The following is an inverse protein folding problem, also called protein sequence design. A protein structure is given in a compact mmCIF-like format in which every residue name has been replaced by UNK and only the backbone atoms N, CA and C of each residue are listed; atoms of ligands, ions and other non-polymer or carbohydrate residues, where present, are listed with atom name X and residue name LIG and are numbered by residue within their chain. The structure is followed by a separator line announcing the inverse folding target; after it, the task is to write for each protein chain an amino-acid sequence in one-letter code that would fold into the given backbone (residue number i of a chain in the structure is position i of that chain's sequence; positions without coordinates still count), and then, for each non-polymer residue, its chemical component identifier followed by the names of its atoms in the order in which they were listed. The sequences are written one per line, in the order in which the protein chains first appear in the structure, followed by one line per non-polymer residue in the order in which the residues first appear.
data_IF_335890679608
#
_entry.id   IF_335890679608
#
_cell.length_a   1.000
_cell.length_b   1.000
_cell.length_c   1.000
_cell.angle_alpha   90.00
_cell.angle_beta   90.00
_cell.angle_gamma   90.00
#
_symmetry.space_group_name_H-M   'P 1'
#
loop_
_entity.id
_entity.type
_entity.pdbx_description
1 polymer ?
#
# COMPACT_ATOMS: atom_id res chain seq x y z
N UNK A 1 -15.59 15.49 26.51
CA UNK A 1 -14.48 16.44 26.39
C UNK A 1 -14.00 15.66 25.07
N UNK A 2 -13.34 14.65 25.56
CA UNK A 2 -13.15 13.59 24.36
C UNK A 2 -13.65 12.89 23.46
N UNK A 3 -14.81 12.68 23.34
CA UNK A 3 -16.37 12.40 23.00
C UNK A 3 -16.47 13.60 22.11
N UNK A 4 -16.66 14.54 22.77
CA UNK A 4 -17.09 16.04 22.00
C UNK A 4 -16.21 16.62 20.79
N UNK A 5 -14.95 16.21 21.24
CA UNK A 5 -13.45 16.35 20.17
C UNK A 5 -13.70 15.16 18.94
N UNK A 6 -14.15 14.24 18.88
CA UNK A 6 -14.40 13.10 18.00
C UNK A 6 -15.34 12.92 17.30
N UNK A 7 -16.54 14.37 17.99
CA UNK A 7 -17.55 14.87 16.66
C UNK A 7 -17.36 15.60 15.69
N UNK A 8 -16.06 16.19 16.05
CA UNK A 8 -15.50 17.07 14.96
C UNK A 8 -14.37 16.57 14.27
N UNK A 9 -13.91 15.75 14.52
CA UNK A 9 -12.87 14.86 13.83
C UNK A 9 -12.40 13.45 13.71
N UNK A 10 -12.95 12.63 12.19
CA UNK A 10 -12.75 11.83 12.13
C UNK A 10 -11.44 10.84 12.20
N UNK A 11 -11.20 10.49 13.06
CA UNK A 11 -9.70 9.51 13.50
C UNK A 11 -9.02 8.95 12.61
N UNK A 12 -9.67 8.17 11.72
CA UNK A 12 -9.16 7.89 10.32
C UNK A 12 -8.79 8.73 9.24
N UNK A 13 -9.39 10.04 8.84
CA UNK A 13 -9.05 11.27 8.34
C UNK A 13 -7.54 11.85 9.35
N UNK A 14 -7.46 11.89 10.39
CA UNK A 14 -6.31 12.25 11.31
C UNK A 14 -5.26 11.80 11.40
N UNK A 15 -5.76 9.96 10.98
CA UNK A 15 -4.18 8.98 11.30
C UNK A 15 -3.77 9.44 9.45
N UNK A 16 -4.27 9.76 8.46
CA UNK A 16 -4.21 9.47 6.76
C UNK A 16 -3.26 10.39 6.72
N UNK A 17 -4.04 11.60 7.21
CA UNK A 17 -3.11 12.96 7.46
C UNK A 17 -2.06 12.98 7.81
N UNK A 18 -1.93 12.71 9.17
CA UNK A 18 -0.77 12.78 10.02
C UNK A 18 0.48 12.03 9.44
N UNK A 19 -0.02 10.75 8.92
CA UNK A 19 1.40 10.33 8.50
C UNK A 19 1.19 10.31 7.10
N UNK A 20 0.68 10.98 5.92
CA UNK A 20 0.93 11.57 4.72
C UNK A 20 1.71 12.71 5.08
N UNK A 21 1.59 13.82 6.14
CA UNK A 21 2.23 15.33 6.56
C UNK A 21 4.06 14.91 6.53
N UNK A 22 3.92 13.89 7.47
CA UNK A 22 5.04 13.38 8.11
C UNK A 22 6.04 12.61 6.60
N UNK A 23 5.41 11.65 5.96
CA UNK A 23 5.74 11.45 4.55
C UNK A 23 6.86 12.74 3.89
N UNK A 24 5.62 13.62 3.92
CA UNK A 24 5.61 14.66 2.87
C UNK A 24 6.97 15.66 3.38
N UNK A 25 7.35 15.96 4.60
CA UNK A 25 7.79 16.76 5.38
C UNK A 25 9.21 16.10 5.42
N UNK A 26 9.38 14.91 5.57
CA UNK A 26 10.79 14.33 5.54
C UNK A 26 11.66 13.65 4.16
N UNK A 27 10.12 13.86 3.38
CA UNK A 27 10.62 13.66 1.91
C UNK A 27 11.55 15.16 1.63
N UNK A 28 10.46 16.26 1.58
CA UNK A 28 11.46 17.69 1.38
C UNK A 28 12.31 17.88 2.02
N UNK A 29 12.99 17.48 3.68
CA UNK A 29 13.94 17.57 4.52
C UNK A 29 14.63 16.41 3.44
N UNK A 30 14.62 15.33 3.00
CA UNK A 30 15.82 14.83 2.56
C UNK A 30 15.85 15.42 1.35
N UNK A 31 15.17 15.97 0.27
CA UNK A 31 15.38 16.40 -0.81
C UNK A 31 15.97 18.03 -0.72
N UNK A 32 15.71 18.33 0.04
CA UNK A 32 15.95 19.60 -0.04
C UNK A 32 17.51 20.22 0.90
N UNK A 33 16.97 19.47 2.08
CA UNK A 33 18.83 19.64 2.97
C UNK A 33 18.72 18.25 3.90
N UNK A 34 19.66 17.28 2.97
CA UNK A 34 19.77 16.07 3.57
C UNK A 34 20.26 16.10 4.82
N UNK A 35 21.12 17.19 5.20
CA UNK A 35 21.72 17.14 6.91
C UNK A 35 20.49 17.93 7.68
N UNK A 36 19.40 18.82 7.57
CA UNK A 36 18.43 18.90 8.03
C UNK A 36 17.39 18.10 8.86
N UNK A 37 17.30 17.05 8.04
CA UNK A 37 16.08 16.39 8.09
C UNK A 37 16.74 15.35 9.49
N UNK A 38 15.25 14.92 10.60
CA UNK A 38 14.71 14.95 11.54
C UNK A 38 15.56 13.31 11.55
N UNK A 39 16.90 12.77 12.71
CA UNK A 39 17.26 11.13 12.26
C UNK A 39 15.89 10.14 12.45
N UNK A 40 14.98 10.32 13.45
CA UNK A 40 13.65 9.73 13.20
C UNK A 40 12.67 9.45 12.17
N UNK A 41 12.37 10.59 11.65
CA UNK A 41 11.95 10.49 10.10
C UNK A 41 12.60 9.84 9.42
N UNK A 42 13.72 10.22 8.70
CA UNK A 42 14.39 10.07 7.98
C UNK A 42 15.07 8.09 8.12
N UNK A 43 15.17 7.55 9.49
CA UNK A 43 15.39 6.06 9.77
C UNK A 43 13.82 5.64 9.24
N UNK A 44 12.32 6.01 9.61
CA UNK A 44 11.38 5.75 8.94
C UNK A 44 10.95 5.42 7.64
N UNK A 45 11.31 6.39 6.94
CA UNK A 45 11.36 6.46 5.76
C UNK A 45 12.52 5.66 4.90
N UNK A 46 13.73 5.82 5.21
CA UNK A 46 14.42 4.64 4.72
C UNK A 46 14.93 3.70 5.13
N UNK A 47 14.47 2.39 4.08
CA UNK A 47 14.80 1.31 4.27
C UNK A 47 15.57 0.17 3.23
N UNK A 48 15.62 -1.15 4.04
CA UNK A 48 17.23 -1.44 2.55
C UNK A 48 18.40 -1.01 2.50
N UNK A 49 18.46 -0.61 1.23
CA UNK A 49 19.79 -0.71 1.05
C UNK A 49 19.68 1.23 0.97
N UNK A 50 19.16 1.70 1.00
CA UNK A 50 19.14 3.24 1.39
C UNK A 50 19.62 3.81 2.59
N UNK A 51 19.38 2.50 3.51
CA UNK A 51 19.25 2.79 4.61
C UNK A 51 20.44 2.60 5.32
N UNK A 52 20.94 1.51 4.70
CA UNK A 52 22.83 1.45 5.05
C UNK A 52 23.56 2.38 4.63
N UNK A 53 23.76 3.24 3.70
CA UNK A 53 24.28 4.45 3.46
C UNK A 53 23.96 5.59 4.16
N UNK A 54 23.25 5.77 5.12
CA UNK A 54 22.45 6.91 6.17
C UNK A 54 23.36 7.00 7.01
N UNK A 55 24.05 7.94 7.57
CA UNK A 55 24.79 8.24 8.89
C UNK A 55 23.65 8.41 9.98
N UNK A 56 22.57 8.54 10.04
CA UNK A 56 21.37 8.84 10.99
C UNK A 56 20.66 7.53 11.21
N UNK A 57 19.86 6.61 10.26
CA UNK A 57 19.71 5.94 9.71
C UNK A 57 20.30 4.92 11.25
N UNK A 58 21.74 5.06 10.55
CA UNK A 58 22.85 3.80 11.39
C UNK A 58 22.75 4.02 13.34
N UNK A 59 22.56 5.64 13.67
CA UNK A 59 21.75 5.52 15.12
C UNK A 59 20.79 4.92 15.68
N UNK A 60 20.24 4.57 14.83
CA UNK A 60 19.03 4.13 15.38
C UNK A 60 18.91 2.35 15.11
N UNK A 61 19.81 1.51 14.87
CA UNK A 61 20.29 0.64 14.70
C UNK A 61 19.89 -0.65 15.78
N UNK A 62 19.64 -0.18 16.84
CA UNK A 62 19.59 -1.38 17.94
C UNK A 62 17.64 -1.29 18.10
N UNK A 63 16.97 -0.34 17.80
CA UNK A 63 15.60 -1.03 17.61
C UNK A 63 15.42 -1.59 16.17
N UNK A 64 16.05 -1.96 15.15
CA UNK A 64 15.76 -2.58 13.95
C UNK A 64 15.40 -3.80 14.12
N UNK A 65 14.98 -4.11 13.08
CA UNK A 65 14.86 -5.67 12.96
C UNK A 65 14.73 -6.21 11.07
N UNK A 66 14.94 -7.41 10.90
CA UNK A 66 15.06 -8.27 9.87
C UNK A 66 14.12 -7.65 8.77
N UNK A 67 14.71 -7.51 7.93
CA UNK A 67 13.71 -6.87 6.49
C UNK A 67 13.09 -8.14 5.80
N UNK A 68 13.19 -9.03 6.26
CA UNK A 68 12.51 -10.56 5.68
C UNK A 68 11.21 -10.92 6.92
N UNK A 69 10.76 -10.04 7.71
CA UNK A 69 10.03 -9.96 8.63
C UNK A 69 8.49 -9.09 7.65
N UNK A 70 8.60 -8.70 6.43
CA UNK A 70 7.85 -8.03 5.60
C UNK A 70 6.70 -8.72 5.48
N UNK A 71 7.25 -10.10 5.56
CA UNK A 71 5.67 -11.59 5.13
C UNK A 71 5.06 -11.17 6.46
N UNK A 72 5.72 -10.76 7.61
CA UNK A 72 4.14 -10.62 8.92
C UNK A 72 3.34 -9.59 8.58
N UNK A 73 3.30 -8.48 8.17
CA UNK A 73 2.15 -7.52 7.55
C UNK A 73 0.99 -8.33 6.67
N UNK A 74 1.80 -8.56 5.48
CA UNK A 74 1.02 -9.21 4.29
C UNK A 74 0.24 -10.56 5.05
N UNK A 75 0.73 -11.66 6.23
CA UNK A 75 0.32 -12.35 6.72
C UNK A 75 -1.09 -12.18 7.66
N UNK A 76 -0.72 -10.77 8.70
CA UNK A 76 -1.64 -10.31 9.09
C UNK A 76 -2.85 -9.65 8.27
N UNK A 77 -2.34 -9.28 6.98
CA UNK A 77 -3.07 -9.10 5.89
C UNK A 77 -4.36 -9.74 5.39
N UNK A 78 -3.88 -10.78 4.99
CA UNK A 78 -4.24 -12.21 4.93
C UNK A 78 -5.34 -12.44 5.24
N UNK A 79 -5.40 -12.71 6.96
CA UNK A 79 -6.29 -12.74 8.00
C UNK A 79 -7.66 -11.94 7.98
N UNK A 80 -7.03 -9.90 8.14
CA UNK A 80 -8.11 -9.31 7.84
C UNK A 80 -9.24 -8.78 6.82
N UNK A 81 -8.48 -9.00 5.64
CA UNK A 81 -8.91 -8.97 4.21
C UNK A 81 -10.04 -10.50 4.06
N UNK A 82 -9.01 -11.28 4.28
CA UNK A 82 -10.51 -12.56 4.38
C UNK A 82 -11.56 -12.49 5.54
N UNK A 83 -11.07 -12.09 6.39
CA UNK A 83 -12.27 -12.19 7.75
C UNK A 83 -13.87 -10.88 7.45
N UNK A 84 -12.62 -9.62 6.74
CA UNK A 84 -13.70 -8.60 5.93
C UNK A 84 -14.58 -9.33 4.55
N UNK A 85 -13.98 -9.93 4.26
CA UNK A 85 -14.52 -10.32 2.81
C UNK A 85 -15.79 -11.74 2.72
N UNK A 86 -15.65 -12.22 3.78
CA UNK A 86 -16.63 -12.97 4.39
C UNK A 86 -17.61 -12.43 5.15
N UNK A 87 -17.49 -11.47 5.86
CA UNK A 87 -18.70 -10.96 6.17
C UNK A 87 -19.20 -9.76 5.22
N UNK A 88 -18.53 -9.54 4.46
CA UNK A 88 -19.58 -9.01 3.47
C UNK A 88 -19.76 -9.43 2.91
N UNK A 89 -19.48 -10.79 1.63
CA UNK A 89 -20.25 -12.22 1.15
C UNK A 89 -21.69 -12.42 2.16
N UNK A 90 -21.40 -12.56 3.14
CA UNK A 90 -22.47 -12.87 4.16
C UNK A 90 -23.58 -11.82 4.19
N UNK A 91 -23.44 -10.77 4.27
CA UNK A 91 -24.05 -9.49 3.98
C UNK A 91 -24.82 -9.42 2.59
N UNK A 92 -23.63 -8.81 1.55
CA UNK A 92 -24.05 -8.61 0.53
C UNK A 92 -25.07 -9.88 -0.60
N UNK A 93 -24.40 -10.76 -0.34
CA UNK A 93 -24.81 -11.95 -1.11
C UNK A 93 -25.92 -12.85 -0.63
N UNK A 94 -25.46 -12.53 1.01
CA UNK A 94 -27.16 -13.78 1.55
C UNK A 94 -27.77 -12.85 2.50
N UNK A 95 -27.47 -11.69 2.38
CA UNK A 95 -28.46 -10.89 2.51
C UNK A 95 -28.49 -10.72 4.22
N UNK A 96 -27.54 -11.46 5.11
CA UNK A 96 -27.77 -11.17 6.53
C UNK A 96 -26.53 -9.92 6.82
N UNK A 97 -27.36 -9.26 8.04
CA UNK A 97 -26.37 -7.93 8.71
C UNK A 97 -25.58 -8.58 8.85
N UNK A 98 -24.17 -7.51 8.97
CA UNK A 98 -23.03 -7.05 8.86
C UNK A 98 -23.24 -7.51 10.58
N UNK A 99 -22.23 -8.16 11.39
CA UNK A 99 -21.76 -8.20 12.30
C UNK A 99 -21.90 -6.58 13.13
N UNK A 100 -22.85 -6.64 14.34
CA UNK A 100 -22.87 -5.19 15.15
C UNK A 100 -21.40 -4.65 16.18
N UNK A 101 -20.87 -5.75 16.50
CA UNK A 101 -19.39 -5.53 16.64
C UNK A 101 -18.32 -4.68 15.72
N UNK A 102 -18.77 -5.38 13.99
CA UNK A 102 -17.61 -4.83 13.17
C UNK A 102 -17.92 -3.36 12.96
N UNK A 103 -19.49 -3.08 13.08
CA UNK A 103 -20.65 -1.74 12.75
C UNK A 103 -19.48 -0.70 13.69
N UNK A 104 -20.03 -1.08 14.95
CA UNK A 104 -19.50 -0.35 16.47
C UNK A 104 -18.06 -0.58 16.27
N UNK A 105 -17.20 -1.12 15.96
CA UNK A 105 -15.49 -0.53 15.56
C UNK A 105 -15.39 0.00 14.34
N UNK A 106 -16.04 -0.38 13.59
CA UNK A 106 -16.08 0.62 12.27
C UNK A 106 -16.19 2.25 12.67
N UNK A 107 -16.96 2.61 13.54
CA UNK A 107 -17.79 3.68 13.86
C UNK A 107 -17.00 4.19 15.08
N UNK A 108 -15.77 3.80 15.45
CA UNK A 108 -15.22 4.50 16.27
C UNK A 108 -13.87 5.13 15.81
N UNK A 109 -13.96 4.87 14.08
CA UNK A 109 -12.80 5.55 13.55
C UNK A 109 -13.48 6.16 12.37
N UNK A 110 -14.92 6.28 12.36
CA UNK A 110 -15.69 6.92 11.49
C UNK A 110 -16.70 6.87 11.92
N UNK A 111 -17.33 7.89 13.01
CA UNK A 111 -18.46 8.08 13.44
C UNK A 111 -19.58 8.81 12.40
N UNK A 112 -19.46 9.83 11.48
CA UNK A 112 -20.02 9.94 10.36
C UNK A 112 -20.28 9.32 8.88
N UNK A 113 -20.58 7.81 8.35
CA UNK A 113 -20.46 7.58 7.24
C UNK A 113 -21.25 8.44 6.46
N UNK A 114 -20.68 9.19 5.71
CA UNK A 114 -20.85 9.96 4.27
C UNK A 114 -21.66 9.05 2.91
N UNK A 115 -21.04 8.18 3.31
CA UNK A 115 -20.70 7.15 1.38
C UNK A 115 -22.03 7.07 1.00
N UNK A 116 -22.03 6.95 -0.36
CA UNK A 116 -22.88 7.04 -1.37
C UNK A 116 -22.54 5.70 -2.46
N UNK A 117 -21.27 4.99 -1.40
CA UNK A 117 -21.24 4.02 -2.97
C UNK A 117 -21.85 2.52 -2.55
N UNK A 118 -21.83 2.17 -3.43
CA UNK A 118 -23.34 0.70 -3.74
C UNK A 118 -22.52 -0.56 -3.16
N UNK A 119 -23.00 -1.65 -2.94
CA UNK A 119 -22.72 -2.69 -1.96
C UNK A 119 -21.89 -3.74 -3.19
N UNK A 120 -22.18 -3.03 -4.20
CA UNK A 120 -21.40 -3.91 -5.49
C UNK A 120 -20.30 -3.02 -5.72
N UNK A 121 -20.04 -2.13 -6.13
CA UNK A 121 -18.77 -1.06 -5.68
C UNK A 121 -17.87 -1.76 -4.38
N UNK A 122 -18.10 -1.74 -3.37
CA UNK A 122 -17.68 -1.90 -2.40
C UNK A 122 -17.11 -3.42 -1.83
N UNK A 123 -17.98 -4.23 -2.25
CA UNK A 123 -17.65 -5.73 -2.80
C UNK A 123 -17.13 -5.97 -3.61
N UNK A 124 -16.70 -5.70 -4.96
CA UNK A 124 -15.63 -5.67 -5.82
C UNK A 124 -14.29 -5.05 -5.00
N UNK A 125 -14.37 -3.83 -5.19
CA UNK A 125 -12.89 -3.46 -4.34
C UNK A 125 -11.99 -4.28 -3.32
N UNK A 126 -12.97 -4.67 -2.03
CA UNK A 126 -13.05 -5.60 -1.33
C UNK A 126 -12.14 -6.98 -1.49
N UNK A 127 -12.59 -7.75 -3.01
CA UNK A 127 -12.10 -8.81 -3.58
C UNK A 127 -11.24 -8.83 -4.38
N UNK A 128 -10.54 -7.64 -4.97
CA UNK A 128 -9.67 -7.32 -5.89
C UNK A 128 -8.56 -7.20 -4.60
N UNK A 129 -9.01 -6.23 -3.85
CA UNK A 129 -7.51 -5.75 -2.47
C UNK A 129 -7.12 -7.13 -2.00
N UNK A 130 -8.37 -7.90 -1.63
CA UNK A 130 -8.20 -9.45 -0.81
C UNK A 130 -7.21 -10.36 -2.24
N UNK A 131 -6.93 -9.92 -3.50
CA UNK A 131 -6.39 -10.76 -4.21
C UNK A 131 -4.87 -10.29 -4.26
N UNK A 132 -5.09 -8.56 -4.36
CA UNK A 132 -3.56 -8.18 -3.72
C UNK A 132 -3.32 -8.38 -3.13
N UNK A 133 -3.57 -8.30 -1.11
CA UNK A 133 -2.91 -8.98 -0.65
C UNK A 133 -2.57 -10.59 -0.27
N UNK A 134 -2.85 -11.15 -0.97
CA UNK A 134 -2.91 -12.53 -0.86
C UNK A 134 -2.01 -12.85 -2.09
N UNK A 135 -1.51 -11.97 -3.48
CA UNK A 135 -0.61 -11.96 -4.06
C UNK A 135 0.69 -11.51 -3.41
N UNK A 136 0.24 -10.58 -2.64
CA UNK A 136 1.73 -9.89 -2.13
C UNK A 136 1.98 -10.55 -1.11
N UNK A 137 1.54 -11.96 -0.02
CA UNK A 137 1.53 -12.22 0.58
C UNK A 137 2.61 -13.61 0.16
N UNK A 138 2.40 -14.19 -1.10
CA UNK A 138 2.61 -15.00 -1.86
C UNK A 138 4.07 -14.72 -2.34
N UNK A 139 3.95 -13.38 -2.85
CA UNK A 139 5.83 -12.61 -3.23
C UNK A 139 6.88 -12.95 -2.02
N UNK A 140 6.02 -12.76 -1.14
CA UNK A 140 7.28 -12.36 0.12
C UNK A 140 7.73 -13.63 0.43
N UNK A 141 6.53 -14.76 0.73
CA UNK A 141 6.52 -15.82 0.93
C UNK A 141 8.06 -16.60 0.29
N UNK A 142 7.67 -16.21 -1.17
CA UNK A 142 8.14 -17.54 -2.21
C UNK A 142 8.50 -17.07 -3.29
N UNK A 143 8.57 -16.21 -3.56
CA UNK A 143 9.12 -14.81 -4.84
C UNK A 143 10.21 -14.41 -4.32
N UNK A 144 10.72 -13.46 -2.96
CA UNK A 144 11.30 -12.54 -2.71
C UNK A 144 12.94 -13.35 -2.43
N UNK A 145 14.06 -12.73 -2.45
CA UNK A 145 15.02 -13.19 -1.77
C UNK A 145 15.26 -12.04 -1.13
N UNK A 146 15.76 -11.93 0.74
CA UNK A 146 16.05 -10.94 1.06
C UNK A 146 17.46 -11.10 1.67
N UNK A 147 17.98 -10.26 1.46
CA UNK A 147 19.36 -9.68 1.91
C UNK A 147 19.15 -9.92 3.74
N UNK A 148 20.38 -9.31 4.29
CA UNK A 148 20.56 -9.64 5.60
C UNK A 148 20.51 -8.00 6.15
N UNK A 149 19.86 -7.22 5.14
CA UNK A 149 19.19 -5.95 5.62
C UNK A 149 17.98 -5.70 6.28
N UNK A 150 18.31 -4.64 7.67
CA UNK A 150 17.35 -4.51 8.58
C UNK A 150 16.33 -3.06 8.18
N UNK A 151 15.23 -2.96 9.03
CA UNK A 151 14.21 -2.26 8.40
C UNK A 151 14.14 -1.88 10.37
N UNK A 152 13.51 -0.46 10.34
CA UNK A 152 13.32 0.40 11.65
C UNK A 152 12.00 -0.44 11.87
N UNK A 153 12.14 -0.75 13.43
CA UNK A 153 10.67 -1.24 14.20
C UNK A 153 9.84 -0.06 13.91
N UNK A 154 9.62 1.08 13.79
CA UNK A 154 8.42 2.07 13.21
C UNK A 154 8.07 1.86 11.94
N UNK A 155 9.09 1.37 10.72
CA UNK A 155 8.86 0.92 9.73
C UNK A 155 7.92 -0.21 9.63
N UNK A 156 8.22 -0.93 10.40
CA UNK A 156 7.46 -2.51 10.43
C UNK A 156 6.10 -2.26 10.92
N UNK A 157 5.54 -1.60 12.23
CA UNK A 157 4.95 -1.16 12.87
C UNK A 157 3.52 -0.83 11.69
N UNK A 158 4.27 0.19 11.24
CA UNK A 158 3.71 1.03 10.11
C UNK A 158 3.16 0.31 8.99
N UNK A 159 3.84 -0.88 8.25
CA UNK A 159 2.97 -1.71 7.67
C UNK A 159 1.99 -2.16 8.29
N UNK A 160 1.86 -2.97 9.54
CA UNK A 160 0.29 -3.46 10.23
C UNK A 160 -0.55 -2.45 9.98
N UNK A 161 -0.37 -1.25 10.46
CA UNK A 161 -0.95 0.12 10.55
C UNK A 161 -1.64 0.50 9.33
N UNK A 162 -0.62 0.43 8.29
CA UNK A 162 -1.07 0.52 7.02
C UNK A 162 -2.49 -0.59 6.11
N UNK A 163 -2.54 -1.57 6.39
CA UNK A 163 -2.97 -2.72 6.19
C UNK A 163 -4.02 -2.88 6.90
N UNK A 164 -3.94 -2.27 8.02
CA UNK A 164 -5.34 -2.19 9.02
C UNK A 164 -5.82 -1.16 8.85
N UNK A 165 -5.58 0.23 8.14
CA UNK A 165 -6.19 1.55 7.74
C UNK A 165 -6.84 0.90 6.61
N UNK A 166 -6.54 0.48 5.43
CA UNK A 166 -6.73 0.39 4.29
C UNK A 166 -7.82 -0.40 4.43
N UNK A 167 -8.27 -1.72 5.57
CA UNK A 167 -9.34 -2.37 5.73
C UNK A 167 -10.32 -1.81 6.05
N UNK A 168 -9.99 -0.86 7.27
CA UNK A 168 -10.96 0.28 7.59
C UNK A 168 -11.81 1.13 6.78
N UNK A 169 -10.59 1.51 6.07
CA UNK A 169 -11.31 2.62 4.95
C UNK A 169 -12.05 2.23 3.54
N UNK A 170 -12.12 0.79 3.58
CA UNK A 170 -12.68 0.12 2.88
C UNK A 170 -13.95 -0.31 3.72
N UNK A 171 -14.04 -0.52 4.65
CA UNK A 171 -15.00 -0.39 5.53
C UNK A 171 -15.80 0.73 5.90
N UNK A 172 -15.28 2.18 6.17
CA UNK A 172 -15.77 3.53 6.03
C UNK A 172 -16.40 4.15 5.10
N UNK A 173 -15.99 3.37 4.01
CA UNK A 173 -16.94 3.60 2.45
C UNK A 173 -18.04 2.31 2.06
N UNK A 174 -18.14 1.63 3.12
CA UNK A 174 -19.22 0.47 2.76
C UNK A 174 -20.62 0.45 3.35
N UNK A 175 -21.68 0.33 2.44
CA UNK A 175 -22.98 1.15 2.82
C UNK A 175 -23.64 -0.26 4.18
N UNK A 176 -23.62 1.03 5.23
CA UNK A 176 -24.64 0.18 6.18
C UNK A 176 -26.06 0.07 6.04
N UNK A 177 -26.70 -1.41 6.67
CA UNK A 177 -28.19 -1.23 6.73
C UNK A 177 -29.13 0.14 7.62
N UNK A 178 -29.89 0.89 6.66
CA UNK A 178 -30.69 1.35 7.46
C UNK A 178 -32.14 0.75 7.16
N UNK A 179 -32.67 0.72 8.83
CA UNK A 179 -33.38 -0.50 9.03
C UNK A 179 -33.28 -2.04 9.06
N UNK A 180 -34.84 -2.18 8.10
CA UNK A 180 -34.74 -3.38 7.91
C UNK A 180 -34.06 -3.78 6.35
N UNK A 181 -33.56 -2.84 5.57
CA UNK A 181 -32.98 -3.20 3.87
C UNK A 181 -31.72 -3.24 4.22
N UNK A 182 -31.29 -4.65 4.20
CA UNK A 182 -29.31 -4.90 4.11
C UNK A 182 -29.13 -4.85 2.31
N UNK A 183 -28.21 -3.34 2.33
CA UNK A 183 -27.69 -3.57 1.03
C UNK A 183 -27.32 -4.87 0.23
N UNK A 184 -27.40 -4.94 -0.86
CA UNK A 184 -27.16 -5.82 -1.96
C UNK A 184 -26.32 -5.98 -3.11
N UNK A 185 -25.53 -6.64 -2.93
CA UNK A 185 -24.65 -6.81 -4.71
C UNK A 185 -25.70 -6.99 -5.55
N UNK A 186 -25.93 -6.52 -6.83
CA UNK A 186 -26.63 -7.07 -7.80
C UNK A 186 -25.91 -6.49 -9.42
N UNK A 187 -25.66 -7.63 -10.21
CA UNK A 187 -25.07 -7.63 -11.37
C UNK A 187 -25.58 -6.80 -11.92
N UNK A 188 -26.83 -6.34 -11.92
CA UNK A 188 -27.08 -5.27 -12.60
C UNK A 188 -26.68 -3.37 -12.20
N UNK A 189 -26.33 -3.15 -11.30
CA UNK A 189 -25.31 -2.13 -10.86
C UNK A 189 -23.76 -2.37 -11.20
N UNK A 190 -23.70 -3.66 -11.76
CA UNK A 190 -21.87 -3.11 -12.77
C UNK A 190 -21.98 -2.25 -14.20
N UNK A 191 -21.76 -1.57 -14.04
CA UNK A 191 -20.91 -0.61 -14.86
C UNK A 191 -19.80 -0.02 -15.54
N UNK A 192 -19.80 0.84 -16.20
CA UNK A 192 -18.24 1.29 -17.19
C UNK A 192 -17.13 1.54 -15.93
N UNK A 193 -17.17 2.34 -14.63
CA UNK A 193 -16.39 2.44 -14.51
C UNK A 193 -15.69 1.13 -13.30
N UNK A 194 -16.60 -0.03 -12.92
CA UNK A 194 -16.21 -1.03 -12.29
C UNK A 194 -15.21 -2.23 -13.39
N UNK A 195 -15.75 -1.88 -14.28
CA UNK A 195 -15.35 -2.43 -15.74
C UNK A 195 -13.73 -2.18 -15.68
N UNK A 196 -13.45 -0.83 -16.40
CA UNK A 196 -12.32 -0.01 -16.31
C UNK A 196 -11.54 -0.12 -15.49
N UNK A 197 -11.91 0.13 -13.87
CA UNK A 197 -10.94 0.08 -12.71
C UNK A 197 -10.67 -1.88 -12.50
N UNK A 198 -11.55 -2.50 -13.09
CA UNK A 198 -11.06 -3.81 -13.06
C UNK A 198 -9.79 -3.94 -13.70
N UNK A 199 -10.27 -3.18 -15.23
CA UNK A 199 -9.44 -4.01 -16.31
C UNK A 199 -7.41 -2.96 -15.34
N UNK A 200 -7.76 -1.75 -15.72
CA UNK A 200 -6.82 -1.20 -15.18
C UNK A 200 -5.89 -1.96 -13.88
N UNK A 201 -6.52 -2.24 -12.55
CA UNK A 201 -6.03 -3.12 -11.52
C UNK A 201 -5.36 -4.29 -11.96
N UNK A 202 -5.77 -5.32 -12.86
CA UNK A 202 -5.62 -6.05 -13.18
C UNK A 202 -3.97 -6.24 -14.15
N UNK A 203 -4.26 -5.02 -14.97
CA UNK A 203 -2.51 -4.58 -15.60
C UNK A 203 -1.80 -4.24 -14.23
N UNK A 204 -1.94 -3.65 -13.92
CA UNK A 204 -1.11 -3.12 -12.67
C UNK A 204 -0.64 -4.14 -11.50
N UNK A 205 -1.47 -4.94 -11.43
CA UNK A 205 -1.33 -6.51 -10.44
C UNK A 205 -0.43 -7.04 -11.19
N UNK A 206 -0.19 -7.60 -12.57
CA UNK A 206 0.51 -8.09 -13.30
C UNK A 206 1.94 -7.19 -13.26
N UNK A 207 1.84 -5.83 -13.72
CA UNK A 207 3.53 -5.62 -13.79
C UNK A 207 3.77 -5.28 -12.84
N UNK A 208 3.17 -5.38 -11.48
CA UNK A 208 3.55 -5.30 -9.82
C UNK A 208 4.15 -6.65 -9.77
N UNK A 209 3.62 -7.63 -10.26
CA UNK A 209 4.31 -9.20 -9.46
C UNK A 209 5.06 -9.31 -10.81
N UNK A 210 5.38 -8.94 -12.10
CA UNK A 210 6.31 -9.37 -13.00
C UNK A 210 7.68 -8.35 -12.55
N UNK A 211 7.35 -7.51 -11.69
CA UNK A 211 8.46 -6.70 -11.35
C UNK A 211 9.11 -7.34 -9.86
N UNK A 212 8.33 -7.80 -9.41
CA UNK A 212 8.72 -8.87 -8.35
C UNK A 212 9.41 -10.27 -8.84
N UNK A 213 8.77 -11.00 -9.48
CA UNK A 213 9.63 -11.66 -10.32
C UNK A 213 10.83 -11.76 -10.66
N UNK A 214 10.89 -10.33 -11.74
CA UNK A 214 12.54 -10.26 -12.00
C UNK A 214 13.38 -9.56 -10.99
N UNK A 215 13.14 -8.78 -10.26
CA UNK A 215 13.86 -8.23 -8.97
C UNK A 215 14.75 -9.86 -8.22
N UNK A 216 13.33 -10.67 -8.52
CA UNK A 216 13.95 -12.08 -7.64
C UNK A 216 14.59 -12.56 -8.59
N UNK A 217 14.64 -12.98 -9.74
CA UNK A 217 15.48 -13.83 -10.53
C UNK A 217 16.54 -13.00 -11.15
N UNK A 218 16.97 -12.08 -10.21
CA UNK A 218 18.57 -11.41 -10.42
C UNK A 218 19.79 -11.80 -9.30
N UNK A 219 18.97 -12.37 -8.21
CA UNK A 219 19.56 -12.80 -7.24
C UNK A 219 19.71 -14.60 -7.43
N UNK A 220 18.83 -15.21 -8.31
CA UNK A 220 18.76 -16.85 -8.66
C UNK A 220 19.32 -17.20 -9.53
N UNK A 221 19.67 -18.21 -9.77
CA UNK A 221 20.68 -19.36 -11.25
C UNK A 221 19.29 -19.72 -11.79
N UNK A 222 19.39 -20.02 -12.95
CA UNK A 222 18.53 -20.80 -14.17
C UNK A 222 17.49 -21.99 -13.07
N UNK A 223 18.25 -22.50 -11.95
CA UNK A 223 17.68 -24.00 -11.58
C UNK A 223 16.68 -23.45 -9.97
N UNK A 224 17.27 -21.83 -10.08
CA UNK A 224 16.26 -21.05 -9.08
C UNK A 224 16.78 -20.87 -7.52
N UNK A 225 18.10 -21.34 -7.28
CA UNK A 225 18.97 -21.32 -6.41
C UNK A 225 19.31 -19.77 -6.38
N UNK A 226 19.56 -19.36 -4.94
CA UNK A 226 20.05 -18.10 -4.57
C UNK A 226 21.53 -18.16 -4.83
N UNK A 227 22.12 -17.50 -5.39
CA UNK A 227 23.25 -17.41 -6.06
C UNK A 227 24.27 -16.07 -5.32
N UNK A 228 23.38 -15.07 -5.23
CA UNK A 228 24.22 -13.84 -4.92
C UNK A 228 22.29 -13.18 -4.04
N UNK A 229 23.38 -12.20 -3.01
CA UNK A 229 22.56 -11.01 -2.31
C UNK A 229 23.01 -9.87 -2.73
N UNK A 230 23.67 -9.35 -3.47
CA UNK A 230 24.47 -8.36 -4.20
C UNK A 230 23.61 -7.59 -5.05
N UNK A 231 23.16 -6.25 -5.35
CA UNK A 231 22.20 -5.69 -6.32
C UNK A 231 22.23 -5.43 -7.30
N UNK A 232 21.78 -6.00 -8.25
CA UNK A 232 21.97 -5.69 -10.03
C UNK A 232 21.03 -5.02 -9.95
N UNK A 233 21.11 -4.30 -12.01
CA UNK A 233 20.35 -3.20 -12.10
C UNK A 233 19.35 -4.11 -12.50
N UNK A 234 18.04 -4.05 -12.38
CA UNK A 234 16.69 -4.71 -12.87
C UNK A 234 16.81 -3.96 -14.59
N UNK A 235 16.16 -5.68 -15.47
CA UNK A 235 16.21 -5.39 -16.98
C UNK A 235 14.94 -6.22 -17.54
N UNK A 236 14.14 -5.83 -18.66
CA UNK A 236 13.19 -6.22 -18.90
C UNK A 236 11.70 -5.76 -18.51
N UNK A 237 11.09 -5.33 -19.06
CA UNK A 237 9.18 -5.45 -18.80
C UNK A 237 9.49 -3.58 -18.47
N UNK A 238 8.31 -3.22 -17.37
CA UNK A 238 8.62 -1.80 -17.32
C UNK A 238 10.19 -1.45 -16.83
N UNK A 239 10.88 -1.77 -16.08
CA UNK A 239 12.05 -1.20 -15.39
C UNK A 239 12.90 -0.80 -16.54
N UNK A 240 12.29 -1.04 -18.11
CA UNK A 240 13.21 -0.36 -19.64
C UNK A 240 12.74 1.14 -19.37
N UNK A 241 11.66 1.91 -18.47
CA UNK A 241 11.27 2.99 -18.38
C UNK A 241 11.64 3.77 -17.13
N UNK A 242 11.42 2.73 -16.24
CA UNK A 242 11.25 3.53 -14.80
C UNK A 242 11.74 2.35 -13.67
N UNK A 243 12.47 3.27 -12.62
CA UNK A 243 13.67 2.26 -11.87
C UNK A 243 12.24 1.55 -10.79
N UNK A 244 11.42 2.03 -10.48
CA UNK A 244 10.66 1.24 -9.68
C UNK A 244 9.13 0.84 -9.74
N UNK A 245 8.91 0.16 -11.50
CA UNK A 245 7.33 -0.14 -11.30
C UNK A 245 6.77 -0.81 -11.17
N UNK A 246 6.90 -1.75 -10.03
CA UNK A 246 6.05 -2.22 -8.67
C UNK A 246 5.61 -1.09 -7.73
N UNK A 247 6.55 0.60 -7.47
CA UNK A 247 5.73 1.12 -6.90
C UNK A 247 4.82 2.16 -8.46
N UNK A 248 5.21 2.01 -9.48
CA UNK A 248 4.22 2.78 -10.28
C UNK A 248 3.01 1.61 -10.45
N UNK A 249 3.50 0.29 -10.34
CA UNK A 249 2.00 -0.31 -10.06
C UNK A 249 0.97 -0.10 -9.06
N UNK A 250 1.78 0.00 -8.12
CA UNK A 250 1.34 0.22 -6.73
C UNK A 250 -0.13 1.40 -6.81
N UNK A 251 0.67 2.94 -7.32
CA UNK A 251 -0.19 3.74 -7.49
C UNK A 251 -1.68 3.79 -8.52
N UNK A 252 -1.33 2.74 -9.24
CA UNK A 252 -2.06 2.30 -10.47
C UNK A 252 -3.03 1.33 -9.63
N UNK A 253 -2.82 0.76 -8.55
CA UNK A 253 -3.81 -0.28 -8.07
C UNK A 253 -4.99 0.58 -7.19
N UNK A 254 -3.91 1.75 -6.69
CA UNK A 254 -5.08 2.21 -5.72
C UNK A 254 -5.92 3.39 -6.72
N UNK A 255 -5.52 4.33 -7.79
CA UNK A 255 -6.16 4.96 -8.90
C UNK A 255 -7.30 3.72 -8.89
N UNK A 256 -6.99 2.64 -9.82
CA UNK A 256 -8.24 1.39 -10.27
C UNK A 256 -9.06 1.31 -9.41
N UNK A 257 -8.99 1.37 -7.74
CA UNK A 257 -9.91 1.17 -6.70
C UNK A 257 -10.80 2.15 -6.96
N UNK A 258 -10.46 3.73 -6.83
CA UNK A 258 -10.44 4.96 -6.64
C UNK A 258 -11.83 4.68 -7.96
N UNK A 259 -11.23 3.79 -9.19
CA UNK A 259 -12.20 4.16 -10.47
C UNK A 259 -13.87 3.25 -9.65
N UNK A 260 -13.53 2.02 -9.10
CA UNK A 260 -13.93 1.12 -9.03
C UNK A 260 -15.36 1.56 -8.05
N UNK A 261 -15.17 2.42 -6.75
CA UNK A 261 -15.55 3.20 -5.90
C UNK A 261 -16.21 4.27 -6.42
N UNK A 262 -16.01 4.48 -7.87
CA UNK A 262 -16.50 5.73 -8.61
C UNK A 262 -17.00 7.63 -7.77
N UNK A 263 -17.55 7.40 -6.17
CA UNK A 263 -17.41 7.93 -5.47
C UNK A 263 -17.22 7.82 -4.21
N UNK A 264 -15.73 7.80 -4.08
CA UNK A 264 -14.82 7.48 -2.53
C UNK A 264 -15.06 8.95 -1.87
N UNK A 265 -15.14 8.73 -0.50
CA UNK A 265 -15.45 9.50 0.82
C UNK A 265 -14.00 10.04 0.50
N UNK A 266 -14.01 11.27 1.56
CA UNK A 266 -12.78 11.98 2.08
C UNK A 266 -11.49 10.86 2.28
N UNK A 267 -12.08 10.10 3.64
CA UNK A 267 -10.97 9.34 4.20
C UNK A 267 -10.41 8.37 3.23
N UNK A 268 -10.80 8.21 1.82
CA UNK A 268 -10.17 7.01 0.60
C UNK A 268 -9.17 7.90 -0.10
N UNK A 269 -9.18 9.18 -0.03
CA UNK A 269 -8.62 10.21 -0.54
C UNK A 269 -7.47 10.02 0.10
N UNK A 270 -7.39 10.68 1.85
CA UNK A 270 -6.37 10.89 2.11
C UNK A 270 -5.35 9.37 2.53
N UNK A 271 -6.31 8.56 2.49
CA UNK A 271 -5.42 6.90 1.95
C UNK A 271 -4.84 6.81 1.00
N UNK A 272 -5.35 7.24 0.37
CA UNK A 272 -4.39 7.05 -1.31
C UNK A 272 -3.55 8.68 -1.44
N UNK A 273 -3.79 9.62 -0.90
CA UNK A 273 -2.59 10.52 -0.48
C UNK A 273 -1.16 10.10 -0.41
N UNK A 274 -1.34 9.21 1.23
CA UNK A 274 -0.52 8.99 1.99
C UNK A 274 0.25 7.56 1.32
N UNK A 275 -0.50 6.52 0.42
CA UNK A 275 0.22 5.42 -0.38
C UNK A 275 1.09 6.16 -1.04
N UNK A 276 0.22 7.48 -2.35
CA UNK A 276 0.92 7.92 -3.30
C UNK A 276 2.16 8.46 -3.02
N UNK A 277 2.14 9.25 -1.55
CA UNK A 277 3.51 10.24 -1.39
C UNK A 277 4.42 9.14 -0.92
N UNK A 278 3.64 8.18 -0.18
CA UNK A 278 4.89 7.48 -0.33
C UNK A 278 5.62 6.31 -1.05
N UNK A 279 4.83 5.99 -1.99
CA UNK A 279 5.71 5.41 -2.68
C UNK A 279 6.36 6.50 -3.96
N UNK A 280 6.04 7.60 -3.96
CA UNK A 280 6.85 7.85 -4.77
C UNK A 280 7.90 8.96 -4.07
N UNK A 281 8.10 9.29 -2.94
CA UNK A 281 9.09 9.23 -2.49
C UNK A 281 10.35 8.22 -2.37
N UNK A 282 9.89 6.61 -2.42
CA UNK A 282 11.01 5.99 -1.71
C UNK A 282 11.14 5.31 -3.64
N UNK A 283 10.29 5.64 -4.56
CA UNK A 283 10.61 5.52 -5.94
C UNK A 283 12.22 6.28 -6.11
N UNK A 284 12.09 7.74 -5.42
CA UNK A 284 12.97 8.79 -6.25
C UNK A 284 14.05 8.29 -5.06
N UNK A 285 14.11 7.97 -4.02
CA UNK A 285 14.96 7.55 -2.85
C UNK A 285 16.12 6.00 -3.66
N UNK A 286 15.22 5.50 -4.61
CA UNK A 286 15.88 4.00 -4.93
C UNK A 286 16.89 4.52 -6.40
N UNK A 287 15.86 5.20 -7.23
CA UNK A 287 15.97 5.67 -7.87
C UNK A 287 17.23 6.19 -8.18
N UNK A 288 17.51 7.62 -7.21
CA UNK A 288 18.97 8.08 -6.87
C UNK A 288 19.79 7.33 -6.26
N UNK A 289 19.83 5.93 -6.03
CA UNK A 289 20.49 4.98 -5.23
C UNK A 289 21.43 4.21 -6.78
N UNK A 290 20.35 3.79 -7.40
CA UNK A 290 20.94 3.31 -8.66
C UNK A 290 21.77 3.92 -9.56
N UNK A 291 21.81 5.35 -9.26
CA UNK A 291 22.48 6.02 -10.51
C UNK A 291 23.57 6.82 -9.87
N UNK A 292 23.89 6.78 -8.51
CA UNK A 292 24.66 6.57 -7.58
C UNK A 292 26.10 5.72 -7.44
N UNK A 293 25.25 4.61 -7.80
CA UNK A 293 26.10 3.09 -7.58
C UNK A 293 26.42 1.99 -8.18
N UNK A 294 25.84 2.45 -10.06
CA UNK A 294 25.73 1.83 -11.00
C UNK A 294 26.36 3.12 -11.87
N UNK A 295 27.48 3.26 -12.63
CA UNK A 295 27.90 3.60 -13.43
C UNK A 295 27.36 3.18 -15.09
N UNK A 296 26.57 2.21 -14.92
CA UNK A 296 26.23 1.63 -16.03
C UNK A 296 24.83 1.99 -16.27
N UNK A 297 24.12 3.11 -15.63
CA UNK A 297 22.78 2.88 -14.87
C UNK A 297 22.28 3.68 -16.03
N UNK A 298 21.26 3.15 -16.70
CA UNK A 298 20.39 3.83 -17.86
C UNK A 298 19.77 5.00 -17.81
N UNK A 299 20.52 5.73 -18.43
CA UNK A 299 19.77 7.26 -17.91
C UNK A 299 18.76 7.74 -18.33
N UNK A 300 18.26 7.20 -19.46
CA UNK A 300 16.48 7.43 -19.86
C UNK A 300 15.67 6.72 -18.93
N UNK A 301 15.89 5.96 -17.76
CA UNK A 301 15.11 5.92 -16.89
C UNK A 301 14.73 6.71 -16.06
N UNK A 302 13.09 6.96 -15.48
CA UNK A 302 12.65 7.38 -14.44
C UNK A 302 12.46 7.07 -12.98
N UNK A 303 12.38 7.90 -12.44
CA UNK A 303 12.10 6.88 -11.16
C UNK A 303 10.54 5.70 -10.76
N UNK A 304 9.28 6.79 -11.28
CA UNK A 304 8.51 5.92 -11.02
C UNK A 304 7.40 6.59 -12.20
N UNK A 305 6.98 7.44 -13.00
CA UNK A 305 6.36 7.52 -13.97
C UNK A 305 7.14 7.84 -15.55
N UNK A 306 6.78 6.60 -16.45
CA UNK A 306 7.56 6.55 -17.32
C UNK A 306 7.38 8.07 -18.07
N UNK A 307 9.03 8.24 -18.90
CA UNK A 307 8.88 9.14 -19.60
C UNK A 307 8.92 11.26 -18.55
N UNK A 308 7.93 10.87 -17.65
CA UNK A 308 7.13 12.22 -16.74
C UNK A 308 8.77 12.38 -15.50
N UNK A 309 8.53 11.24 -14.31
CA UNK A 309 9.54 11.49 -13.51
C UNK A 309 9.62 9.93 -12.87
#
# INVERSE_FOLDING_TARGET
MFYALMDIFNPLDIFWTLVTTAMLLASCCYFGKKDAAPGLLTAAMLYGKVAETNKKARLLKGISIPKRWFKHFYQFGVVIFTSCTLFMVQSYVFGLPLPSTVIKFVNLFEPRPTTTVSATSILLVQLLETFQVYRRCYECMFVSVYSNVRMHVWHYLMGFFFYFGVQLTILANAPISSGTTVPRFSLSDISAHHIIGTVIFLWAFYVQFDSHIRMASLRKDNKGNVVTLNHKIPQGGMFEYVSCPHYMAELAIYCALSVVLGQPNTTWWLMMAWNWSNQVAVSFFSHNWYRENFPSYPKRRKAIIPFVL
#
